data_IF_974643946641
#
_entry.id   IF_974643946641
#
_cell.length_a   1.000
_cell.length_b   1.000
_cell.length_c   1.000
_cell.angle_alpha   90.00
_cell.angle_beta   90.00
_cell.angle_gamma   90.00
#
_symmetry.space_group_name_H-M   'P 1'
#
loop_
_entity.id
_entity.type
_entity.pdbx_description
1 polymer ?
#
# COMPACT_ATOMS: atom_id res chain seq x y z
N UNK A 1 -37.98 -4.37 48.11
CA UNK A 1 -37.10 -5.80 46.88
C UNK A 1 -36.91 -4.48 45.71
N UNK A 2 -36.01 -3.91 45.64
CA UNK A 2 -34.73 -2.33 44.89
C UNK A 2 -34.17 -3.44 44.04
N UNK A 3 -34.31 -3.85 42.58
CA UNK A 3 -33.50 -4.40 41.87
C UNK A 3 -32.58 -3.22 41.26
N UNK A 4 -31.66 -2.63 41.86
CA UNK A 4 -30.35 -2.00 41.01
C UNK A 4 -29.89 -2.50 39.97
N UNK A 5 -30.50 -1.99 38.16
CA UNK A 5 -29.78 -2.85 37.55
C UNK A 5 -28.37 -1.24 37.15
N UNK A 6 -27.10 -2.44 37.47
CA UNK A 6 -26.43 -2.20 37.30
C UNK A 6 -26.05 -1.88 35.64
N UNK A 7 -26.32 -0.57 34.87
CA UNK A 7 -25.89 0.12 33.82
C UNK A 7 -23.98 -0.31 33.71
N UNK A 8 -23.46 -1.41 33.23
CA UNK A 8 -22.42 -1.46 32.42
C UNK A 8 -21.93 -0.57 31.29
N UNK A 9 -21.07 0.67 32.11
CA UNK A 9 -20.40 1.49 31.42
C UNK A 9 -19.33 0.62 30.59
N UNK A 10 -19.62 0.02 29.62
CA UNK A 10 -18.51 -0.07 28.67
C UNK A 10 -17.78 1.20 27.78
N UNK A 11 -16.51 1.62 29.00
CA UNK A 11 -16.19 2.72 28.25
C UNK A 11 -14.57 1.73 27.66
N UNK A 12 -15.33 2.33 25.60
CA UNK A 12 -14.67 1.86 24.23
C UNK A 12 -13.53 2.30 24.43
N UNK A 13 -12.45 2.53 24.18
CA UNK A 13 -10.99 3.21 24.21
C UNK A 13 -9.80 3.04 24.69
N UNK A 14 -9.95 2.17 25.78
CA UNK A 14 -8.38 2.24 26.66
C UNK A 14 -7.50 0.96 26.88
N UNK A 15 -8.12 -0.17 26.16
CA UNK A 15 -7.21 -1.34 26.30
C UNK A 15 -6.19 -1.32 24.97
N UNK A 16 -6.74 -0.45 23.49
CA UNK A 16 -5.87 -0.57 22.42
C UNK A 16 -4.41 0.58 21.77
N UNK A 17 -4.53 1.24 23.21
CA UNK A 17 -3.32 2.61 23.17
C UNK A 17 -2.00 2.30 23.04
N UNK A 18 -2.00 0.73 24.42
CA UNK A 18 -0.46 0.47 24.97
C UNK A 18 0.37 -0.40 23.81
N UNK A 19 -0.47 -1.73 23.71
CA UNK A 19 0.10 -2.33 22.26
C UNK A 19 0.41 -1.32 20.74
N UNK A 20 -0.34 -0.27 20.39
CA UNK A 20 -0.34 0.16 19.69
C UNK A 20 1.10 1.35 19.80
N UNK A 21 0.64 2.06 20.74
CA UNK A 21 1.72 2.65 20.99
C UNK A 21 3.49 1.88 20.85
N UNK A 22 3.48 0.79 21.44
CA UNK A 22 4.51 -0.29 21.78
C UNK A 22 4.79 -0.64 19.82
N UNK A 23 4.25 -1.13 19.15
CA UNK A 23 4.06 -1.29 17.88
C UNK A 23 4.63 -0.04 16.89
N UNK A 24 4.06 1.20 17.42
CA UNK A 24 5.04 2.29 16.94
C UNK A 24 6.34 3.18 17.15
N UNK A 25 6.22 2.98 18.67
CA UNK A 25 8.01 2.80 18.98
C UNK A 25 8.34 2.14 18.10
N UNK A 26 8.76 1.14 18.21
CA UNK A 26 9.86 -0.39 17.25
C UNK A 26 9.40 0.20 16.27
N UNK A 27 9.15 1.05 15.50
CA UNK A 27 8.71 1.63 14.35
C UNK A 27 9.44 3.54 14.32
N UNK A 28 10.09 3.46 15.36
CA UNK A 28 10.63 4.79 15.42
C UNK A 28 9.78 6.14 15.89
N UNK A 29 8.83 5.76 15.78
CA UNK A 29 7.41 6.60 15.84
C UNK A 29 7.20 6.60 17.72
N UNK A 30 7.09 7.99 17.79
CA UNK A 30 6.73 7.90 19.80
C UNK A 30 5.79 8.61 20.04
N UNK A 31 4.52 8.26 20.07
CA UNK A 31 3.60 9.07 19.94
C UNK A 31 3.07 10.16 20.98
N UNK A 32 3.27 11.34 20.78
CA UNK A 32 3.12 11.97 22.04
C UNK A 32 1.45 12.92 22.58
N UNK A 33 0.67 12.25 21.69
CA UNK A 33 -0.70 12.66 22.08
C UNK A 33 -1.40 11.43 22.21
N UNK A 34 -1.76 11.35 20.54
CA UNK A 34 -3.35 10.14 20.37
C UNK A 34 -2.43 9.44 19.37
N UNK A 35 -2.69 8.16 19.16
CA UNK A 35 -3.12 6.91 17.68
C UNK A 35 -4.26 6.89 17.56
N UNK A 36 -4.74 7.14 16.68
CA UNK A 36 -5.74 6.87 15.86
C UNK A 36 -5.29 5.15 14.42
N UNK A 37 -6.45 3.95 14.89
CA UNK A 37 -5.97 3.09 14.01
C UNK A 37 -7.11 2.36 13.44
N UNK A 38 -6.85 1.84 12.08
CA UNK A 38 -8.13 1.54 11.56
C UNK A 38 -9.54 1.99 11.48
N UNK A 39 -9.23 3.33 11.42
CA UNK A 39 -10.49 4.19 11.41
C UNK A 39 -11.43 4.12 10.39
N UNK A 40 -12.64 3.96 9.65
CA UNK A 40 -13.38 4.12 8.85
C UNK A 40 -13.53 5.50 8.50
N UNK A 41 -14.40 5.44 7.24
CA UNK A 41 -13.90 6.45 6.45
C UNK A 41 -14.75 7.98 7.00
N UNK A 42 -15.84 7.56 7.58
CA UNK A 42 -16.71 8.07 8.08
C UNK A 42 -16.47 8.88 9.21
N UNK A 43 -15.16 8.21 10.06
CA UNK A 43 -14.54 8.81 11.31
C UNK A 43 -13.25 9.57 10.99
N UNK A 44 -12.95 9.11 9.62
CA UNK A 44 -11.65 10.04 9.23
C UNK A 44 -11.77 11.32 8.66
N UNK A 45 -13.37 11.07 8.06
CA UNK A 45 -14.19 12.58 7.57
C UNK A 45 -14.01 13.57 9.05
N UNK A 46 -14.43 12.64 9.96
CA UNK A 46 -15.17 13.75 11.10
C UNK A 46 -13.56 14.21 11.74
N UNK A 47 -12.47 13.56 11.45
CA UNK A 47 -10.71 14.21 12.20
C UNK A 47 -10.82 15.05 10.81
N UNK A 48 -11.46 15.89 9.90
CA UNK A 48 -10.98 16.18 8.82
C UNK A 48 -10.28 15.81 7.65
N UNK A 49 -10.77 14.47 7.47
CA UNK A 49 -10.49 14.06 6.09
C UNK A 49 -10.95 14.56 4.69
N UNK A 50 -10.42 14.87 3.98
CA UNK A 50 -10.74 15.61 2.49
C UNK A 50 -10.43 14.43 1.24
N UNK A 51 -11.35 14.64 0.56
CA UNK A 51 -10.79 13.89 -0.95
C UNK A 51 -9.40 15.06 -1.49
N UNK A 52 -8.56 14.07 -1.41
CA UNK A 52 -7.09 14.96 -2.19
C UNK A 52 -7.12 14.52 -3.68
N UNK A 53 -6.43 15.92 -3.99
CA UNK A 53 -6.46 16.07 -5.29
C UNK A 53 -5.32 15.10 -5.92
N UNK A 54 -5.85 14.21 -7.15
CA UNK A 54 -4.79 13.38 -7.66
C UNK A 54 -3.48 14.23 -8.61
N UNK A 55 -2.58 13.35 -7.97
CA UNK A 55 -1.42 14.04 -8.63
C UNK A 55 -0.63 12.66 -9.99
N UNK A 56 0.47 12.88 -10.40
CA UNK A 56 1.36 12.22 -11.14
C UNK A 56 1.99 12.56 -11.69
N UNK A 57 3.30 11.61 -11.38
CA UNK A 57 4.41 11.75 -11.92
C UNK A 57 5.88 12.65 -10.82
N UNK A 58 5.11 12.40 -9.99
CA UNK A 58 6.06 12.92 -8.71
C UNK A 58 7.76 12.33 -8.40
N UNK A 59 8.69 12.69 -7.94
CA UNK A 59 10.14 12.24 -7.83
C UNK A 59 9.73 10.35 -7.08
N UNK A 60 10.71 9.89 -7.64
CA UNK A 60 10.28 8.27 -7.08
C UNK A 60 11.52 7.86 -7.07
N UNK A 61 12.21 7.27 -5.62
CA UNK A 61 13.46 7.13 -5.55
C UNK A 61 13.74 5.65 -4.71
N UNK A 62 14.37 4.73 -5.77
CA UNK A 62 14.16 3.57 -4.88
C UNK A 62 15.27 3.04 -4.68
N UNK A 63 15.90 2.35 -3.12
CA UNK A 63 16.90 1.68 -2.37
C UNK A 63 16.58 0.43 -2.79
N UNK A 64 17.73 -0.37 -3.39
CA UNK A 64 17.76 -1.50 -2.95
C UNK A 64 17.50 -2.25 -4.63
N UNK A 65 17.72 -3.43 -4.95
CA UNK A 65 18.03 -4.01 -6.34
C UNK A 65 17.01 -5.10 -6.55
N UNK A 66 15.55 -5.31 -7.24
CA UNK A 66 15.22 -6.59 -7.58
C UNK A 66 15.62 -7.21 -8.48
N UNK A 67 16.45 -6.19 -9.82
CA UNK A 67 16.33 -6.77 -10.84
C UNK A 67 17.61 -6.10 -11.69
N UNK A 68 18.84 -5.72 -10.84
CA UNK A 68 20.03 -4.83 -11.48
C UNK A 68 20.42 -3.64 -11.75
N UNK A 69 19.41 -2.76 -11.10
CA UNK A 69 19.61 -1.19 -11.27
C UNK A 69 20.32 -0.79 -10.23
N UNK A 70 21.05 0.39 -10.49
CA UNK A 70 21.13 1.19 -9.77
C UNK A 70 20.88 2.03 -8.52
N UNK A 71 20.46 1.53 -6.98
CA UNK A 71 19.95 2.73 -6.58
C UNK A 71 20.08 4.07 -6.57
N UNK A 72 18.78 4.91 -6.60
CA UNK A 72 18.97 6.00 -6.62
C UNK A 72 18.82 7.28 -5.67
N UNK A 73 18.90 6.28 -4.13
CA UNK A 73 19.14 6.61 -2.91
C UNK A 73 19.82 5.87 -2.31
N UNK A 74 20.74 6.53 -1.37
CA UNK A 74 21.63 5.42 -0.79
C UNK A 74 21.19 5.53 0.89
N UNK A 75 21.71 4.22 1.45
CA UNK A 75 21.95 3.63 2.73
C UNK A 75 21.46 4.89 3.59
N UNK A 76 22.58 5.45 3.36
CA UNK A 76 22.62 7.04 4.31
C UNK A 76 21.58 8.46 4.21
N UNK A 77 21.26 8.16 3.02
CA UNK A 77 20.91 9.29 3.09
C UNK A 77 18.95 8.84 3.17
N UNK A 78 18.57 7.65 2.97
CA UNK A 78 17.54 6.94 3.20
C UNK A 78 16.93 6.98 4.75
N UNK A 79 18.47 6.59 5.36
CA UNK A 79 18.30 6.49 6.90
C UNK A 79 18.18 7.52 7.30
N UNK A 80 19.08 8.96 6.58
CA UNK A 80 18.70 10.51 7.38
C UNK A 80 17.25 10.82 6.93
N UNK A 81 16.83 10.97 5.89
CA UNK A 81 15.01 10.89 5.94
C UNK A 81 14.05 10.21 6.82
N UNK A 82 14.08 8.70 7.04
CA UNK A 82 13.70 7.78 8.07
C UNK A 82 13.78 8.37 8.99
N UNK A 83 14.85 9.15 9.58
CA UNK A 83 15.05 9.63 11.30
C UNK A 83 14.50 11.04 11.13
N UNK A 84 14.27 11.81 9.94
CA UNK A 84 13.59 13.54 10.51
C UNK A 84 11.95 12.88 9.74
N UNK A 85 11.83 12.53 9.59
CA UNK A 85 10.35 11.25 9.12
C UNK A 85 9.70 11.23 10.49
N UNK A 86 10.52 10.00 11.09
CA UNK A 86 9.69 9.23 12.47
C UNK A 86 10.07 10.82 13.35
N UNK A 87 10.81 11.37 13.64
CA UNK A 87 10.94 12.86 14.68
C UNK A 87 9.63 13.43 14.34
N UNK A 88 9.49 13.85 12.96
CA UNK A 88 8.70 14.97 12.56
C UNK A 88 6.75 14.03 13.11
N UNK A 89 6.61 12.65 12.90
CA UNK A 89 5.63 12.11 13.40
C UNK A 89 5.57 11.88 15.21
N UNK A 90 6.61 12.14 15.77
CA UNK A 90 6.53 11.67 17.18
C UNK A 90 6.22 12.98 17.14
N UNK A 91 6.75 14.12 16.52
CA UNK A 91 6.31 15.63 17.60
C UNK A 91 4.89 16.03 17.38
N UNK A 92 4.30 15.41 16.59
CA UNK A 92 2.95 15.71 16.48
C UNK A 92 1.55 15.58 16.90
N UNK A 93 0.71 16.09 17.39
CA UNK A 93 -0.06 15.68 18.69
C UNK A 93 -1.04 13.91 17.61
N UNK A 94 -1.37 13.91 16.92
CA UNK A 94 -2.31 12.96 16.17
C UNK A 94 -1.35 12.39 15.28
N UNK A 95 -1.60 10.97 15.27
CA UNK A 95 -0.94 9.76 14.74
C UNK A 95 -1.81 8.89 14.22
N UNK A 96 -2.25 8.93 13.01
CA UNK A 96 -2.97 8.27 11.93
C UNK A 96 -2.64 7.07 11.58
N UNK A 97 -3.03 5.76 12.12
CA UNK A 97 -2.46 4.60 11.72
C UNK A 97 -3.43 3.43 10.86
N UNK A 98 -3.20 3.52 10.12
CA UNK A 98 -4.07 1.92 8.88
C UNK A 98 -3.56 0.85 8.51
N UNK A 99 -4.36 0.06 8.96
CA UNK A 99 -3.30 -1.54 8.93
C UNK A 99 -3.98 -1.92 7.23
N UNK A 100 -3.77 -2.36 6.20
CA UNK A 100 -4.18 -3.21 4.93
C UNK A 100 -3.22 -4.01 4.78
N UNK A 101 -3.59 -4.17 3.20
CA UNK A 101 -2.55 -5.37 2.52
C UNK A 101 -2.46 -4.88 0.68
N UNK A 102 -1.49 -5.65 0.04
CA UNK A 102 -0.77 -5.76 -1.14
C UNK A 102 -1.36 -7.08 -1.84
N UNK A 103 -2.28 -7.69 -2.39
CA UNK A 103 -2.88 -8.26 -2.47
C UNK A 103 -3.95 -9.00 -1.65
N UNK A 104 -4.98 -9.75 -2.48
CA UNK A 104 -6.34 -9.94 -1.80
C UNK A 104 -6.70 -11.00 -1.45
N UNK A 105 -5.60 -12.25 -1.34
CA UNK A 105 -5.66 -13.53 -0.52
C UNK A 105 -4.56 -13.09 0.51
N UNK A 106 -4.90 -14.10 1.71
CA UNK A 106 -4.46 -13.40 3.07
C UNK A 106 -3.27 -14.29 2.67
N UNK A 107 -3.43 -15.01 1.90
CA UNK A 107 -2.30 -16.94 2.22
C UNK A 107 -1.03 -16.14 1.44
N UNK A 108 -1.07 -15.26 0.49
CA UNK A 108 0.48 -14.86 -0.43
C UNK A 108 0.38 -13.33 -0.28
N UNK A 109 0.03 -12.71 0.48
CA UNK A 109 -0.23 -10.93 0.50
C UNK A 109 0.81 -10.58 1.41
N UNK A 110 0.74 -9.23 1.15
CA UNK A 110 1.76 -8.59 2.07
C UNK A 110 1.13 -7.65 2.67
N UNK A 111 1.44 -7.80 4.04
CA UNK A 111 0.87 -6.74 4.92
C UNK A 111 1.61 -5.32 4.75
N UNK A 112 0.62 -4.40 5.33
CA UNK A 112 1.39 -2.82 5.09
C UNK A 112 0.52 -2.11 6.44
N UNK A 113 1.40 -1.37 7.06
CA UNK A 113 1.03 -0.19 7.73
C UNK A 113 1.18 0.72 7.52
N UNK A 114 0.59 1.58 7.40
CA UNK A 114 0.31 3.58 6.69
C UNK A 114 0.58 4.22 8.71
N UNK A 115 1.44 5.06 8.27
CA UNK A 115 1.57 6.01 9.76
C UNK A 115 1.44 6.98 9.03
N UNK A 116 0.64 8.07 9.29
CA UNK A 116 0.81 9.58 8.85
C UNK A 116 0.49 10.56 9.95
N UNK A 117 0.78 11.64 9.61
CA UNK A 117 0.12 12.92 9.62
C UNK A 117 -1.23 13.61 9.45
N UNK A 118 -1.66 12.75 8.23
CA UNK A 118 -3.06 13.28 7.71
C UNK A 118 -4.11 12.02 7.59
N UNK A 119 -5.39 12.44 7.84
CA UNK A 119 -6.35 11.70 8.09
C UNK A 119 -6.32 11.37 6.91
N UNK A 120 -6.67 12.46 5.68
CA UNK A 120 -6.91 12.42 4.05
C UNK A 120 -5.69 11.66 3.40
N UNK A 121 -4.47 11.20 4.17
CA UNK A 121 -3.50 10.82 3.55
C UNK A 121 -3.95 8.67 3.81
N UNK A 122 -4.62 8.64 4.92
CA UNK A 122 -5.13 7.44 5.24
C UNK A 122 -6.08 6.97 4.13
N UNK A 123 -7.18 8.09 4.17
CA UNK A 123 -8.32 7.62 3.45
C UNK A 123 -8.07 7.02 1.75
N UNK A 124 -7.04 7.96 1.42
CA UNK A 124 -6.04 8.41 -0.01
C UNK A 124 -5.92 6.54 0.10
N UNK A 125 -5.03 5.91 0.87
CA UNK A 125 -4.32 4.83 0.86
C UNK A 125 -5.18 3.27 1.24
N UNK A 126 -5.99 3.48 2.39
CA UNK A 126 -7.18 3.23 2.61
C UNK A 126 -7.68 2.71 1.40
N UNK A 127 -8.35 3.33 -0.04
CA UNK A 127 -9.02 3.61 -1.07
C UNK A 127 -8.09 2.10 -1.60
N UNK A 128 -6.37 2.20 -1.69
CA UNK A 128 -5.46 1.22 -2.93
C UNK A 128 -5.46 0.13 -2.16
N UNK A 129 -5.30 0.00 -0.71
CA UNK A 129 -4.83 -0.87 0.24
C UNK A 129 -5.85 -2.22 0.09
N UNK A 130 -5.80 -3.50 0.34
CA UNK A 130 -6.82 -4.56 0.79
C UNK A 130 -6.92 -4.16 2.04
N UNK A 131 -8.19 -4.31 2.71
CA UNK A 131 -8.78 -4.20 4.43
C UNK A 131 -8.25 -5.81 4.59
N UNK A 132 -7.75 -5.46 5.99
CA UNK A 132 -7.42 -6.84 6.67
C UNK A 132 -8.13 -7.47 7.83
N UNK A 133 -8.22 -8.62 8.23
CA UNK A 133 -8.91 -8.92 9.49
C UNK A 133 -8.24 -7.70 10.37
N UNK A 134 -8.55 -7.61 12.03
CA UNK A 134 -8.15 -7.02 13.21
C UNK A 134 -7.74 -8.00 13.88
N UNK A 135 -6.08 -7.63 13.59
CA UNK A 135 -5.50 -8.41 14.38
C UNK A 135 -4.80 -7.98 15.58
N UNK A 136 -4.75 -8.52 17.03
CA UNK A 136 -4.08 -7.81 18.11
C UNK A 136 -2.37 -7.99 17.52
N UNK A 137 -2.34 -6.23 18.16
CA UNK A 137 -1.15 -5.65 17.98
C UNK A 137 -0.15 -6.82 18.11
N UNK A 138 -0.17 -7.39 19.03
CA UNK A 138 1.27 -7.96 19.85
C UNK A 138 1.55 -9.12 18.85
N UNK A 139 1.05 -9.25 17.76
CA UNK A 139 1.08 -9.96 16.65
C UNK A 139 1.55 -9.34 15.75
N UNK A 140 1.99 -8.41 15.88
CA UNK A 140 2.66 -7.59 14.59
C UNK A 140 3.70 -8.24 13.17
N UNK A 141 2.98 -8.99 12.46
CA UNK A 141 3.35 -9.19 11.76
C UNK A 141 3.86 -8.76 10.16
N UNK A 142 3.38 -7.16 10.15
CA UNK A 142 3.58 -6.21 9.31
C UNK A 142 4.50 -5.81 8.49
N UNK A 143 5.26 -6.82 7.71
CA UNK A 143 6.43 -6.75 7.28
C UNK A 143 7.02 -5.08 6.23
N UNK A 144 5.75 -4.30 6.05
CA UNK A 144 5.71 -3.22 5.42
C UNK A 144 5.79 -2.25 6.27
N UNK A 145 6.19 -1.23 5.85
CA UNK A 145 5.56 0.25 6.57
C UNK A 145 5.87 0.99 6.03
N UNK A 146 4.65 2.10 5.84
CA UNK A 146 4.71 3.57 5.03
C UNK A 146 4.54 4.63 6.06
N UNK A 147 5.59 5.50 6.04
CA UNK A 147 4.97 6.51 6.87
C UNK A 147 4.54 8.04 5.70
N UNK A 148 3.89 9.06 5.82
CA UNK A 148 3.54 9.59 5.18
C UNK A 148 3.38 10.77 6.10
N UNK A 149 4.06 11.74 5.81
CA UNK A 149 4.33 13.16 6.54
C UNK A 149 3.97 14.28 5.35
N UNK A 150 2.77 14.90 5.67
CA UNK A 150 2.26 15.86 4.72
C UNK A 150 2.43 17.44 4.75
N UNK A 151 2.89 17.83 6.21
CA UNK A 151 3.46 18.59 6.85
C UNK A 151 4.87 19.07 6.77
N UNK A 152 5.36 18.08 6.45
CA UNK A 152 7.31 18.28 6.47
C UNK A 152 7.65 19.07 5.32
N UNK A 153 8.39 19.94 5.52
CA UNK A 153 9.28 20.67 4.69
C UNK A 153 9.31 20.12 3.47
N UNK A 154 9.73 20.50 2.12
CA UNK A 154 10.27 19.95 1.47
C UNK A 154 11.76 20.06 0.97
N UNK A 155 12.16 20.52 1.79
CA UNK A 155 13.53 21.19 2.49
C UNK A 155 14.67 19.78 2.82
N UNK A 156 13.62 19.15 3.31
CA UNK A 156 14.09 17.63 3.72
C UNK A 156 14.89 17.08 2.72
N UNK A 157 14.19 17.10 1.59
CA UNK A 157 15.35 16.36 0.32
C UNK A 157 16.82 16.53 0.30
N UNK A 158 16.60 18.35 0.02
CA UNK A 158 17.71 18.91 0.54
C UNK A 158 18.55 18.99 1.24
N UNK A 159 18.37 19.01 2.22
CA UNK A 159 19.05 18.38 3.15
C UNK A 159 19.65 17.07 3.67
N UNK A 160 18.92 16.33 2.74
CA UNK A 160 19.56 14.58 2.66
C UNK A 160 20.60 14.28 1.47
N UNK A 161 20.31 15.47 0.35
CA UNK A 161 21.58 15.46 -0.28
C UNK A 161 19.98 14.96 -1.61
N UNK A 162 19.24 14.81 -1.69
CA UNK A 162 18.30 14.71 -3.33
C UNK A 162 18.14 15.74 -3.56
N UNK A 163 17.82 15.87 -5.14
CA UNK A 163 16.92 16.87 -5.69
C UNK A 163 15.58 17.24 -5.60
N UNK A 164 14.81 17.90 -4.96
CA UNK A 164 13.57 18.05 -5.30
C UNK A 164 13.39 18.57 -6.75
N UNK A 165 12.62 18.03 -7.20
CA UNK A 165 11.62 18.62 -8.46
C UNK A 165 10.45 19.01 -8.08
N UNK A 166 10.45 20.01 -7.40
CA UNK A 166 9.08 20.83 -7.45
C UNK A 166 8.69 20.93 -6.06
N UNK A 167 7.85 21.59 -5.46
CA UNK A 167 7.34 21.87 -3.88
C UNK A 167 5.85 20.68 -3.51
N UNK A 168 5.66 19.70 -4.84
CA UNK A 168 4.67 18.67 -4.40
C UNK A 168 5.28 18.01 -3.38
N UNK A 169 6.23 17.45 -3.02
CA UNK A 169 6.46 16.23 -2.81
C UNK A 169 7.25 14.85 -3.31
N UNK A 170 7.36 14.15 -2.87
CA UNK A 170 8.21 12.73 -3.53
C UNK A 170 8.03 11.66 -2.86
N UNK A 171 8.42 10.33 -3.36
CA UNK A 171 8.44 9.03 -3.11
C UNK A 171 9.37 8.72 -2.50
N UNK A 172 9.67 7.89 -1.75
CA UNK A 172 10.72 7.08 -1.18
C UNK A 172 11.10 5.65 -0.92
N UNK A 173 11.61 4.67 -1.10
CA UNK A 173 11.25 3.36 -0.96
C UNK A 173 12.64 2.69 -0.54
N UNK A 174 12.48 1.85 0.48
CA UNK A 174 14.02 1.53 0.60
C UNK A 174 13.46 -0.35 0.72
N UNK A 175 13.51 -1.22 0.06
CA UNK A 175 13.61 -2.99 -0.03
C UNK A 175 13.93 -3.35 0.69
N UNK A 176 15.45 -3.17 1.31
CA UNK A 176 16.07 -3.75 1.98
C UNK A 176 15.48 -3.77 3.58
N UNK A 177 14.31 -2.85 3.85
CA UNK A 177 14.07 -1.94 4.95
C UNK A 177 12.44 -2.54 5.09
N UNK A 178 11.83 -2.56 3.65
CA UNK A 178 10.00 -3.09 3.76
C UNK A 178 9.70 -1.47 3.79
N UNK A 179 10.04 -0.36 3.69
CA UNK A 179 9.74 0.87 4.15
C UNK A 179 9.61 2.19 3.35
N UNK A 180 8.65 2.27 3.10
CA UNK A 180 7.84 3.43 2.02
C UNK A 180 7.99 4.63 3.07
N UNK A 181 8.74 6.01 2.04
CA UNK A 181 8.62 7.18 2.69
C UNK A 181 7.68 8.03 1.85
N UNK A 182 6.15 8.76 1.90
CA UNK A 182 5.35 9.73 1.52
C UNK A 182 5.27 11.18 1.98
N UNK A 183 6.25 11.79 1.30
CA UNK A 183 5.97 13.61 1.86
C UNK A 183 5.57 14.31 0.96
N UNK A 184 5.07 15.03 1.61
CA UNK A 184 4.07 16.13 1.67
C UNK A 184 2.82 15.57 0.45
N UNK A 185 2.69 16.10 -0.65
CA UNK A 185 1.69 15.44 -1.55
C UNK A 185 1.90 14.44 -2.13
N UNK A 186 2.98 13.36 -1.93
CA UNK A 186 3.46 12.22 -2.39
C UNK A 186 2.47 11.12 -2.16
N UNK A 187 1.52 11.23 -1.22
CA UNK A 187 0.37 10.38 -1.35
C UNK A 187 -0.43 10.10 -2.13
N UNK A 188 -0.73 11.84 -3.18
CA UNK A 188 -1.68 11.93 -4.17
C UNK A 188 -1.11 11.19 -5.20
N UNK A 189 -0.47 11.03 -5.60
CA UNK A 189 0.44 9.86 -7.08
C UNK A 189 0.60 8.87 -6.87
N UNK A 190 -1.14 8.25 -6.88
CA UNK A 190 -1.81 6.66 -6.87
C UNK A 190 -0.88 6.00 -7.38
N UNK A 191 -0.11 6.08 -8.67
CA UNK A 191 0.56 5.51 -9.78
C UNK A 191 1.81 4.80 -9.24
N UNK A 192 2.43 6.15 -8.68
CA UNK A 192 3.90 6.21 -8.30
C UNK A 192 4.17 5.43 -6.63
N UNK A 193 2.81 5.67 -5.75
CA UNK A 193 2.74 4.70 -4.68
C UNK A 193 2.37 3.55 -4.83
N UNK A 194 1.68 2.61 -5.61
CA UNK A 194 1.37 1.43 -6.10
C UNK A 194 2.56 0.96 -6.79
N UNK A 195 3.21 1.27 -7.44
CA UNK A 195 4.61 0.74 -8.08
C UNK A 195 5.56 0.78 -6.45
N UNK A 196 5.71 1.65 -6.02
CA UNK A 196 6.80 1.40 -4.89
C UNK A 196 5.90 0.72 -4.28
N UNK A 197 4.86 0.41 -3.55
CA UNK A 197 4.43 -0.90 -3.20
C UNK A 197 4.74 -2.35 -3.46
N UNK A 198 4.45 -2.18 -5.08
CA UNK A 198 4.85 -3.43 -5.65
C UNK A 198 6.21 -4.07 -5.80
N UNK A 199 6.89 -3.14 -5.60
CA UNK A 199 8.41 -2.96 -5.39
C UNK A 199 8.71 -3.50 -3.99
N UNK A 200 8.56 -3.04 -3.25
CA UNK A 200 8.25 -3.50 -1.55
C UNK A 200 8.03 -4.69 -1.52
N UNK A 201 6.53 -5.04 -1.80
CA UNK A 201 6.06 -6.53 -1.87
C UNK A 201 6.50 -7.55 -2.47
N UNK A 202 7.19 -7.53 -3.48
CA UNK A 202 7.70 -8.64 -4.25
C UNK A 202 8.12 -9.65 -3.39
N UNK A 203 9.47 -9.33 -2.69
CA UNK A 203 10.30 -10.15 -1.84
C UNK A 203 9.01 -10.84 -0.83
N UNK A 204 7.76 -10.25 -0.33
CA UNK A 204 7.36 -10.75 0.82
C UNK A 204 6.05 -11.99 0.00
N UNK A 205 5.71 -11.24 -1.20
CA UNK A 205 4.95 -12.10 -2.14
C UNK A 205 5.47 -13.38 -2.44
N UNK A 206 6.38 -13.48 -2.77
CA UNK A 206 7.38 -14.83 -3.37
C UNK A 206 7.93 -15.62 -2.35
N UNK A 207 8.27 -15.29 -0.94
CA UNK A 207 8.73 -16.02 0.19
C UNK A 207 7.38 -16.53 0.88
N UNK A 208 6.17 -16.28 0.11
CA UNK A 208 4.61 -16.73 1.14
C UNK A 208 3.88 -17.44 -0.56
N UNK A 209 5.45 -17.86 -1.28
CA UNK A 209 4.50 -18.74 -2.44
C UNK A 209 3.90 -18.17 -3.69
N UNK A 210 3.70 -16.30 -3.86
CA UNK A 210 3.36 -16.13 -4.53
C UNK A 210 3.70 -15.49 -5.88
N UNK A 211 3.08 -15.89 -6.98
CA UNK A 211 4.17 -14.94 -8.13
C UNK A 211 3.78 -13.95 -8.72
N UNK A 212 4.58 -13.22 -8.57
CA UNK A 212 4.02 -11.01 -9.42
C UNK A 212 3.99 -11.19 -10.74
N UNK A 213 2.77 -11.14 -11.13
CA UNK A 213 3.11 -10.56 -12.58
C UNK A 213 2.35 -9.65 -13.17
N UNK A 214 2.65 -8.18 -14.12
CA UNK A 214 2.00 -7.43 -14.14
C UNK A 214 1.32 -7.97 -15.29
N UNK A 215 -0.05 -8.27 -14.95
CA UNK A 215 -0.83 -8.76 -15.92
C UNK A 215 -2.29 -8.00 -15.77
N UNK A 216 -3.54 -8.17 -16.88
CA UNK A 216 -4.68 -7.97 -15.85
C UNK A 216 -5.24 -8.54 -15.77
N UNK A 217 -6.60 -8.89 -14.68
CA UNK A 217 -7.17 -10.09 -14.69
C UNK A 217 -8.51 -9.28 -15.42
N UNK A 218 -8.91 -10.47 -16.54
CA UNK A 218 -10.03 -10.86 -16.94
C UNK A 218 -10.82 -12.06 -16.09
N UNK A 219 -12.40 -11.74 -16.35
CA UNK A 219 -13.14 -12.92 -16.13
C UNK A 219 -14.49 -13.15 -16.81
N UNK A 220 -14.52 -14.64 -17.20
CA UNK A 220 -15.54 -14.23 -18.45
C UNK A 220 -15.98 -16.06 -17.88
N UNK A 221 -17.28 -15.67 -17.32
CA UNK A 221 -17.85 -17.13 -16.73
C UNK A 221 -17.22 -17.76 -15.88
N UNK A 222 -17.04 -18.68 -15.62
CA UNK A 222 -15.71 -19.79 -15.13
C UNK A 222 -13.94 -19.91 -15.72
N UNK A 223 -14.15 -18.64 -16.97
CA UNK A 223 -13.18 -18.78 -17.07
C UNK A 223 -11.57 -17.84 -16.62
N UNK A 224 -10.58 -17.74 -16.27
CA UNK A 224 -10.09 -16.79 -15.48
C UNK A 224 -8.50 -16.41 -16.37
N UNK A 225 -8.47 -15.24 -17.22
CA UNK A 225 -7.56 -15.25 -18.62
C UNK A 225 -6.78 -13.56 -18.06
N UNK A 226 -5.51 -14.21 -17.91
CA UNK A 226 -4.49 -13.13 -17.69
C UNK A 226 -4.24 -12.12 -19.02
N UNK A 227 -4.18 -11.00 -19.07
CA UNK A 227 -4.02 -10.58 -20.55
C UNK A 227 -2.90 -9.39 -20.14
N UNK A 228 -1.79 -9.70 -21.04
CA UNK A 228 -0.62 -8.62 -21.06
C UNK A 228 -0.54 -8.14 -22.05
N UNK A 229 -0.80 -7.00 -22.31
CA UNK A 229 -1.21 -6.06 -23.59
C UNK A 229 -0.98 -4.34 -23.20
N UNK A 230 -0.17 -3.78 -24.23
CA UNK A 230 0.20 -2.11 -24.67
C UNK A 230 -1.25 -1.65 -23.97
N UNK A 231 -1.22 -0.50 -23.04
CA UNK A 231 -2.10 0.43 -22.68
C UNK A 231 -3.60 1.01 -23.53
N UNK A 232 -3.06 1.27 -24.71
CA UNK A 232 -3.65 1.49 -25.34
C UNK A 232 -5.51 0.20 -25.69
N UNK A 233 -4.59 -1.54 -25.81
CA UNK A 233 -5.33 -2.52 -26.56
C UNK A 233 -5.97 -2.32 -24.40
N UNK A 234 -5.60 -2.22 -23.38
CA UNK A 234 -6.16 -2.41 -21.96
C UNK A 234 -7.59 -1.49 -22.01
N UNK A 235 -7.09 -0.16 -22.59
CA UNK A 235 -8.10 0.69 -21.88
C UNK A 235 -9.85 0.43 -23.12
N UNK A 236 -9.38 -0.19 -24.61
CA UNK A 236 -10.69 -1.08 -25.33
C UNK A 236 -10.99 -2.34 -24.72
N UNK A 237 -10.25 -2.74 -23.67
CA UNK A 237 -10.95 -4.02 -22.96
C UNK A 237 -11.59 -3.53 -21.19
N UNK A 238 -11.55 -1.86 -20.79
CA UNK A 238 -11.67 -1.58 -19.47
C UNK A 238 -12.30 -2.52 -19.23
N UNK A 239 -13.88 -1.94 -19.76
CA UNK A 239 -15.16 -2.71 -19.59
C UNK A 239 -15.02 -4.57 -19.22
N UNK A 240 -14.22 -5.01 -18.98
CA UNK A 240 -13.81 -6.62 -18.96
C UNK A 240 -12.84 -6.95 -18.04
N UNK A 241 -12.09 -5.81 -17.10
CA UNK A 241 -11.13 -6.38 -16.50
C UNK A 241 -11.68 -6.12 -15.11
N UNK A 242 -11.21 -6.97 -14.10
CA UNK A 242 -11.97 -7.48 -13.02
C UNK A 242 -11.25 -6.32 -11.97
N UNK A 243 -9.81 -5.48 -12.39
CA UNK A 243 -9.11 -4.56 -12.03
C UNK A 243 -8.56 -3.53 -13.09
N UNK A 244 -8.69 -2.58 -12.86
CA UNK A 244 -7.89 -1.52 -14.09
C UNK A 244 -6.42 -1.37 -13.39
N UNK A 245 -5.86 -1.69 -12.56
CA UNK A 245 -4.16 -1.92 -12.76
C UNK A 245 -3.96 -3.13 -13.04
N UNK A 246 -2.47 -3.27 -13.50
CA UNK A 246 -1.17 -3.68 -13.62
C UNK A 246 -1.21 -4.78 -12.62
N UNK A 247 -1.44 -5.61 -12.38
CA UNK A 247 -0.41 -6.78 -11.00
C UNK A 247 -1.30 -7.55 -10.78
N UNK A 248 -1.19 -8.60 -10.69
CA UNK A 248 -2.05 -9.46 -9.96
C UNK A 248 -0.59 -10.62 -9.37
N UNK A 249 -1.17 -11.47 -8.22
CA UNK A 249 -0.62 -12.35 -8.15
C UNK A 249 -1.16 -13.78 -7.98
N UNK A 250 -0.20 -14.95 -8.52
CA UNK A 250 -0.68 -16.37 -9.04
C UNK A 250 0.09 -17.03 -7.66
N UNK A 251 -0.77 -17.92 -7.28
CA UNK A 251 -0.27 -18.80 -6.07
C UNK A 251 -0.75 -20.12 -6.36
N UNK A 252 -0.51 -21.56 -5.80
CA UNK A 252 -1.68 -22.65 -5.76
C UNK A 252 -2.86 -22.32 -5.29
N UNK A 253 -3.55 -21.53 -4.82
CA UNK A 253 -4.65 -21.26 -4.42
C UNK A 253 -5.60 -20.49 -5.45
N UNK A 254 -5.27 -19.67 -6.55
CA UNK A 254 -5.65 -19.39 -7.92
C UNK A 254 -4.93 -17.62 -8.03
N UNK A 255 -5.61 -17.17 -8.46
CA UNK A 255 -4.94 -15.15 -8.55
C UNK A 255 -5.52 -14.36 -8.20
N UNK A 256 -5.25 -13.55 -7.55
CA UNK A 256 -5.17 -12.55 -6.55
C UNK A 256 -5.19 -10.99 -7.33
N UNK A 257 -6.05 -10.03 -7.23
CA UNK A 257 -5.45 -8.49 -7.73
C UNK A 257 -4.64 -8.27 -6.28
N UNK A 258 -3.70 -7.40 -7.04
CA UNK A 258 -2.58 -6.48 -6.10
C UNK A 258 -3.33 -5.47 -5.38
N UNK A 259 -4.29 -4.90 -6.09
CA UNK A 259 -4.72 -3.41 -5.39
C UNK A 259 -6.35 -3.38 -5.53
N UNK A 260 -6.85 -2.41 -4.12
CA UNK A 260 -8.38 -2.67 -4.20
C UNK A 260 -9.03 -1.70 -5.27
N UNK A 261 -10.06 -1.68 -6.21
CA UNK A 261 -10.35 -1.13 -7.02
C UNK A 261 -12.04 -0.92 -7.12
N UNK A 262 -12.40 0.32 -5.98
CA UNK A 262 -13.73 0.41 -5.78
C UNK A 262 -14.34 -0.24 -4.61
N UNK A 263 -15.50 -0.15 -4.55
CA UNK A 263 -15.97 -0.32 -2.82
C UNK A 263 -16.59 -1.82 -2.59
N UNK A 264 -15.53 -2.69 -3.48
CA UNK A 264 -15.66 -3.66 -3.20
C UNK A 264 -14.94 -4.56 -1.80
N UNK A 265 -15.94 -4.77 -1.39
CA UNK A 265 -16.14 -5.43 -0.02
C UNK A 265 -15.35 -6.35 0.52
N UNK A 266 -14.48 -7.10 0.03
CA UNK A 266 -14.18 -8.25 0.12
C UNK A 266 -12.82 -9.15 -0.49
N UNK A 267 -11.63 -9.27 0.10
CA UNK A 267 -10.56 -10.58 -0.69
C UNK A 267 -11.56 -11.31 -1.64
N UNK A 268 -10.97 -10.84 -2.99
CA UNK A 268 -11.41 -11.68 -3.83
C UNK A 268 -10.29 -12.42 -4.64
N UNK A 269 -10.22 -13.57 -4.53
CA UNK A 269 -9.50 -14.34 -4.56
C UNK A 269 -10.10 -15.44 -6.41
N UNK A 270 -8.97 -15.74 -7.29
CA UNK A 270 -10.15 -16.47 -8.50
C UNK A 270 -9.82 -17.50 -8.92
N UNK A 271 -10.20 -18.20 -9.67
CA UNK A 271 -9.68 -19.74 -9.67
C UNK A 271 -7.76 -19.30 -10.86
N UNK A 272 -7.50 -20.46 -10.80
CA UNK A 272 -6.31 -20.48 -11.57
C UNK A 272 -6.47 -20.03 -12.92
N UNK A 273 -5.49 -19.16 -13.67
CA UNK A 273 -6.08 -18.92 -14.95
C UNK A 273 -5.97 -20.09 -16.26
N UNK A 274 -6.84 -20.13 -16.66
CA UNK A 274 -7.53 -20.95 -17.48
C UNK A 274 -6.52 -20.88 -19.39
N UNK A 275 -6.54 -18.99 -19.02
CA UNK A 275 -5.47 -18.96 -20.34
C UNK A 275 -4.65 -18.04 -20.50
N UNK A 276 -3.66 -17.27 -20.63
CA UNK A 276 -2.91 -16.06 -20.74
C UNK A 276 -2.62 -15.62 -22.28
N UNK A 277 -3.25 -14.36 -22.43
CA UNK A 277 -3.11 -13.65 -24.02
C UNK A 277 -2.06 -12.75 -23.73
N UNK A 278 -1.26 -12.67 -24.91
CA UNK A 278 -0.27 -12.23 -24.78
C UNK A 278 -0.52 -10.91 -26.21
N UNK A 279 -0.65 -9.88 -25.93
CA UNK A 279 -1.42 -8.85 -27.27
C UNK A 279 0.25 -7.77 -27.28
N UNK A 280 0.94 -8.01 -28.58
CA UNK A 280 1.91 -7.14 -29.04
C UNK A 280 1.62 -5.80 -29.75
N UNK A 281 2.16 -5.40 -29.96
CA UNK A 281 1.96 -3.66 -30.87
C UNK A 281 2.45 -4.43 -32.66
N UNK A 282 3.38 -5.33 -32.45
CA UNK A 282 4.14 -5.65 -33.53
C UNK A 282 3.61 -6.74 -35.23
N UNK A 283 2.20 -6.95 -34.72
CA UNK A 283 1.32 -7.84 -35.13
C UNK A 283 1.33 -8.77 -35.57
N UNK A 284 0.53 -9.70 -35.78
CA UNK A 284 0.24 -11.24 -35.39
C UNK A 284 1.50 -11.88 -35.51
N UNK A 285 2.55 -12.28 -34.74
CA UNK A 285 3.28 -12.99 -34.44
C UNK A 285 2.58 -14.37 -33.55
N UNK A 286 2.36 -15.29 -35.02
CA UNK A 286 2.38 -16.36 -33.88
C UNK A 286 3.48 -17.27 -33.19
N UNK A 287 2.97 -17.61 -31.83
CA UNK A 287 3.73 -18.08 -30.99
C UNK A 287 3.97 -19.61 -31.68
N UNK A 288 4.90 -20.17 -31.85
CA UNK A 288 4.63 -21.46 -31.92
C UNK A 288 3.89 -22.38 -30.69
N UNK A 289 3.16 -23.19 -30.87
CA UNK A 289 2.47 -23.94 -29.97
C UNK A 289 3.47 -25.02 -28.69
N UNK A 290 3.52 -24.66 -27.54
CA UNK A 290 3.63 -25.32 -26.79
C UNK A 290 3.31 -26.52 -26.06
N UNK A 291 3.76 -27.43 -26.96
CA UNK A 291 3.37 -28.98 -26.99
C UNK A 291 3.57 -29.52 -25.03
N UNK A 292 2.94 -29.49 -24.92
CA UNK A 292 2.64 -30.45 -23.14
C UNK A 292 3.70 -31.53 -22.93
#
# INVERSE_FOLDING_TARGET
MLSRKLKQLCFPGRAFSYGLNWALAGRGVVVNDKAFQNLTTSELQQKGATIAESLSGLPVYVRGNLLGGSSDISKAQYAKLLKQVTAHLSSIANVFVQDGAVGSSSECDAKVRVISDSPSAVLKLSSILWKTPSRAVSHDSCPLTVYVTTSISPGVVNAVGLRAQGDNGFIAADIERSSLILCGKGFSDANGVKEALVALSGPVIIARGGLLLCARLLVSGDSVILLFAPEDTIQRCANLLVSADAGVIVSSHGVAPLFQTGDSGGPYTFKLPTVAILASCDGPRCFPHLHT
#
